data_IF_027507482841
#
_entry.id   IF_027507482841
#
_cell.length_a   1.000
_cell.length_b   1.000
_cell.length_c   1.000
_cell.angle_alpha   90.00
_cell.angle_beta   90.00
_cell.angle_gamma   90.00
#
_symmetry.space_group_name_H-M   'P 1'
#
loop_
_entity.id
_entity.type
_entity.pdbx_description
1 polymer ?
#
# COMPACT_ATOMS: atom_id res chain seq x y z
N UNK A 1 14.61 -13.14 -19.64
CA UNK A 1 14.65 -12.18 -18.33
C UNK A 1 14.74 -10.99 -19.07
N UNK A 2 15.69 -10.19 -19.79
CA UNK A 2 15.62 -8.95 -19.72
C UNK A 2 13.81 -8.71 -20.73
N UNK A 3 13.86 -9.19 -21.40
CA UNK A 3 12.26 -9.07 -22.34
C UNK A 3 11.06 -8.87 -21.53
N UNK A 4 11.05 -10.13 -20.08
CA UNK A 4 9.89 -10.23 -19.35
C UNK A 4 9.88 -9.27 -18.78
N UNK A 5 11.22 -7.84 -18.27
CA UNK A 5 11.10 -7.31 -17.57
C UNK A 5 10.65 -6.22 -18.55
N UNK A 6 10.88 -5.74 -19.50
CA UNK A 6 10.76 -5.20 -20.33
C UNK A 6 9.22 -5.03 -20.59
N UNK A 7 8.23 -6.07 -20.76
CA UNK A 7 7.24 -6.43 -20.75
C UNK A 7 6.16 -6.05 -19.84
N UNK A 8 6.92 -6.64 -18.82
CA UNK A 8 6.65 -5.93 -17.07
C UNK A 8 6.35 -4.17 -16.88
N UNK A 9 7.38 -3.61 -18.14
CA UNK A 9 7.50 -2.02 -17.58
C UNK A 9 6.92 -1.24 -19.19
N UNK A 10 6.56 -2.71 -20.14
CA UNK A 10 5.88 -1.75 -21.12
C UNK A 10 4.25 -1.35 -21.18
N UNK A 11 3.61 -0.65 -20.31
CA UNK A 11 2.69 -0.02 -19.82
C UNK A 11 2.09 0.22 -21.77
N UNK A 12 1.00 -0.40 -22.21
CA UNK A 12 -0.01 -0.21 -23.16
C UNK A 12 -0.89 0.84 -22.77
N UNK A 13 -0.51 2.01 -22.42
CA UNK A 13 -1.92 2.64 -22.19
C UNK A 13 -2.96 3.11 -23.76
N UNK A 14 -3.75 1.74 -23.53
CA UNK A 14 -4.61 1.79 -24.54
C UNK A 14 -6.25 2.67 -24.16
N UNK A 15 -5.81 3.86 -24.73
CA UNK A 15 -7.12 4.73 -24.31
C UNK A 15 -8.55 4.73 -23.42
N UNK A 16 -8.52 5.37 -22.10
CA UNK A 16 -9.73 5.70 -21.61
C UNK A 16 -8.89 7.24 -21.05
N UNK A 17 -9.08 8.35 -21.53
CA UNK A 17 -8.45 9.75 -20.73
C UNK A 17 -8.57 10.22 -19.27
N UNK A 18 -9.56 9.43 -18.38
CA UNK A 18 -10.00 9.30 -16.60
C UNK A 18 -9.08 8.37 -16.26
N UNK A 19 -9.02 6.89 -16.66
CA UNK A 19 -8.34 5.79 -16.26
C UNK A 19 -7.25 6.04 -16.53
N UNK A 20 -6.22 6.40 -17.72
CA UNK A 20 -5.14 7.10 -17.52
C UNK A 20 -4.15 8.39 -16.80
N UNK A 21 -5.18 9.22 -16.24
CA UNK A 21 -5.04 10.20 -15.80
C UNK A 21 -4.74 9.75 -13.89
N UNK A 22 -5.85 8.51 -13.94
CA UNK A 22 -6.21 7.94 -12.41
C UNK A 22 -4.85 7.15 -12.09
N UNK A 23 -4.65 6.09 -12.97
CA UNK A 23 -2.66 5.34 -13.36
C UNK A 23 -1.77 5.72 -13.18
N UNK A 24 -1.78 7.23 -13.65
CA UNK A 24 -0.58 7.97 -13.31
C UNK A 24 -0.26 8.42 -11.90
N UNK A 25 -0.96 8.72 -11.24
CA UNK A 25 -0.72 9.15 -10.30
C UNK A 25 -0.64 7.53 -9.09
N UNK A 26 -1.61 6.94 -9.18
CA UNK A 26 -1.96 5.65 -8.41
C UNK A 26 -0.82 4.74 -8.47
N UNK A 27 0.05 4.37 -9.59
CA UNK A 27 1.22 3.89 -9.98
C UNK A 27 2.28 4.17 -8.84
N UNK A 28 3.02 5.28 -8.54
CA UNK A 28 3.83 6.02 -8.30
C UNK A 28 3.36 6.25 -6.43
N UNK A 29 2.29 6.53 -6.59
CA UNK A 29 1.84 6.46 -4.98
C UNK A 29 2.19 5.04 -3.92
N UNK A 30 1.42 3.82 -4.81
CA UNK A 30 1.63 2.25 -4.52
C UNK A 30 3.14 2.12 -4.77
N UNK A 31 3.95 2.55 -5.46
CA UNK A 31 5.71 1.99 -5.55
C UNK A 31 6.14 3.04 -3.93
N UNK A 32 5.51 4.30 -3.81
CA UNK A 32 6.31 5.08 -2.99
C UNK A 32 6.29 4.41 -1.60
N UNK A 33 4.37 3.55 -1.31
CA UNK A 33 4.14 3.04 -0.20
C UNK A 33 4.70 1.46 0.28
N UNK A 34 4.87 1.21 -0.83
CA UNK A 34 5.76 -0.72 -0.84
C UNK A 34 7.28 -0.01 -0.48
N UNK A 35 7.85 0.79 -1.19
CA UNK A 35 9.11 0.95 -0.79
C UNK A 35 9.20 1.33 0.98
N UNK A 36 8.36 2.63 1.04
CA UNK A 36 8.25 2.94 2.70
C UNK A 36 7.96 1.40 3.51
N UNK A 37 7.16 0.74 3.25
CA UNK A 37 6.92 -0.61 4.21
C UNK A 37 8.12 -1.30 4.33
N UNK A 38 8.81 -1.52 2.98
CA UNK A 38 10.04 -2.78 2.69
C UNK A 38 11.67 -1.66 3.97
N UNK A 39 11.41 -0.47 3.71
CA UNK A 39 12.32 0.11 4.58
C UNK A 39 12.13 -0.15 6.41
N UNK A 40 10.54 -0.09 6.35
CA UNK A 40 9.80 -0.60 7.95
C UNK A 40 10.50 -1.63 7.92
N UNK A 41 9.93 -2.56 7.54
CA UNK A 41 10.33 -3.89 7.76
C UNK A 41 11.78 -4.22 7.66
N UNK A 42 12.89 -3.49 6.76
CA UNK A 42 14.35 -3.69 6.83
C UNK A 42 14.81 -3.03 8.40
N UNK A 43 13.96 -1.80 8.83
CA UNK A 43 14.70 -1.24 10.14
C UNK A 43 14.18 -2.08 11.48
N UNK A 44 13.31 -2.71 10.94
CA UNK A 44 12.51 -3.61 12.38
C UNK A 44 13.66 -4.25 13.00
N UNK A 45 14.59 -5.10 12.44
CA UNK A 45 15.56 -5.51 13.05
C UNK A 45 16.37 -5.09 14.80
N UNK A 46 16.26 -3.24 14.15
CA UNK A 46 17.32 -2.48 15.11
C UNK A 46 16.24 -1.71 15.67
N UNK A 47 15.13 -2.12 15.61
CA UNK A 47 14.26 -1.43 16.77
C UNK A 47 14.56 -2.00 18.27
N UNK A 48 14.62 -1.33 19.89
CA UNK A 48 14.69 -1.53 20.82
C UNK A 48 13.84 -2.50 21.45
N UNK A 49 12.74 -2.60 20.39
CA UNK A 49 11.66 -3.38 20.52
C UNK A 49 11.90 -5.00 21.33
N UNK A 50 10.89 -5.85 21.89
CA UNK A 50 10.87 -7.12 22.58
C UNK A 50 10.87 -8.01 21.28
N UNK A 51 11.44 -9.20 21.46
CA UNK A 51 11.23 -10.19 20.06
C UNK A 51 10.19 -10.53 19.17
N UNK A 52 8.36 -10.48 20.90
CA UNK A 52 7.48 -11.11 20.32
C UNK A 52 6.85 -9.30 19.58
N UNK A 53 7.14 -8.77 19.82
CA UNK A 53 6.42 -7.46 19.52
C UNK A 53 7.09 -7.63 18.45
N UNK A 54 8.60 -7.44 17.87
CA UNK A 54 9.36 -7.51 16.44
C UNK A 54 8.87 -8.51 15.29
N UNK A 55 7.72 -9.71 15.87
CA UNK A 55 7.35 -10.47 15.46
C UNK A 55 5.97 -10.40 14.41
N UNK A 56 5.42 -9.97 15.68
CA UNK A 56 4.18 -9.02 15.37
C UNK A 56 3.97 -8.10 14.22
N UNK A 57 4.78 -7.14 14.22
CA UNK A 57 5.15 -6.38 13.68
C UNK A 57 5.83 -6.61 12.24
N UNK A 58 6.68 -7.21 12.11
CA UNK A 58 7.03 -8.07 11.47
C UNK A 58 6.11 -8.66 10.00
N UNK A 59 4.90 -9.74 10.73
CA UNK A 59 3.95 -9.73 10.32
C UNK A 59 2.90 -8.83 9.51
N UNK A 60 2.57 -8.02 10.83
CA UNK A 60 1.72 -7.21 9.64
C UNK A 60 2.04 -6.53 8.71
N UNK A 61 3.54 -6.13 8.88
CA UNK A 61 3.78 -5.30 7.85
C UNK A 61 3.92 -6.34 6.28
N UNK A 62 4.44 -7.58 6.47
CA UNK A 62 4.45 -8.34 5.70
C UNK A 62 3.05 -8.70 5.23
N UNK A 63 1.90 -8.34 5.47
CA UNK A 63 0.92 -8.64 5.23
C UNK A 63 0.07 -7.71 4.56
N UNK A 64 0.62 -6.25 5.12
CA UNK A 64 0.42 -4.99 4.47
C UNK A 64 1.10 -4.90 2.84
N UNK A 65 2.46 -5.26 2.71
CA UNK A 65 3.13 -5.21 1.53
C UNK A 65 2.55 -6.06 0.52
N UNK A 66 1.95 -7.42 1.02
CA UNK A 66 1.30 -8.55 0.64
C UNK A 66 0.14 -7.99 -0.19
N UNK A 67 -0.82 -6.72 0.36
CA UNK A 67 -2.30 -6.17 0.07
C UNK A 67 -1.97 -5.18 -1.01
N UNK A 68 -0.50 -4.98 -0.71
CA UNK A 68 -0.11 -4.07 -1.45
C UNK A 68 0.27 -3.90 -3.15
N UNK A 69 1.04 -5.56 -2.89
CA UNK A 69 1.28 -5.75 -3.98
C UNK A 69 0.57 -6.27 -5.13
N UNK A 70 -0.55 -7.03 -4.31
CA UNK A 70 -2.04 -7.24 -5.24
C UNK A 70 -3.17 -6.46 -5.60
N UNK A 71 -2.93 -5.41 -4.73
CA UNK A 71 -3.64 -3.79 -5.40
C UNK A 71 -2.88 -3.18 -6.77
N UNK A 72 -1.32 -3.96 -6.37
CA UNK A 72 -0.39 -3.20 -7.78
C UNK A 72 -1.02 -3.84 -9.14
N UNK A 73 -1.03 -5.49 -8.62
CA UNK A 73 -1.32 -6.54 -9.70
C UNK A 73 -2.85 -6.41 -10.41
N UNK A 74 -3.80 -6.19 -9.33
CA UNK A 74 -4.96 -5.53 -9.80
C UNK A 74 -4.63 -4.22 -10.83
N UNK A 75 -4.25 -3.18 -10.54
CA UNK A 75 -4.49 -2.37 -11.26
C UNK A 75 -3.83 -2.60 -12.65
N UNK A 76 -2.09 -3.43 -12.62
CA UNK A 76 -1.89 -3.78 -14.40
C UNK A 76 -3.14 -4.51 -14.68
N UNK A 77 -4.01 -5.89 -14.12
CA UNK A 77 -4.95 -5.98 -15.02
C UNK A 77 -6.55 -5.01 -15.70
N UNK A 78 -6.04 -3.75 -15.34
CA UNK A 78 -7.26 -2.69 -15.62
C UNK A 78 -7.92 -2.32 -14.85
N UNK A 79 -7.59 -3.27 -13.52
CA UNK A 79 -9.05 -2.38 -12.63
C UNK A 79 -8.43 -1.22 -11.63
N UNK A 80 -8.19 -0.32 -12.52
CA UNK A 80 -7.65 0.90 -11.84
C UNK A 80 -8.84 1.70 -10.43
N UNK A 81 -9.84 1.80 -11.56
CA UNK A 81 -10.68 2.37 -10.30
C UNK A 81 -11.17 1.76 -9.18
N UNK A 82 -11.16 0.58 -9.39
CA UNK A 82 -11.48 -0.68 -8.09
C UNK A 82 -10.16 -0.44 -7.04
N UNK A 83 -9.19 -0.06 -7.63
CA UNK A 83 -7.72 -0.09 -6.69
C UNK A 83 -7.76 1.03 -6.01
N UNK A 84 -7.78 2.34 -6.73
CA UNK A 84 -8.27 3.55 -6.21
C UNK A 84 -8.85 3.25 -5.04
N UNK A 85 -10.30 3.40 -5.06
CA UNK A 85 -11.31 2.96 -4.39
C UNK A 85 -10.77 2.38 -2.72
N UNK A 86 -10.16 0.90 -3.16
CA UNK A 86 -9.55 0.42 -2.02
C UNK A 86 -8.03 1.08 -1.47
N UNK A 87 -7.60 1.66 -2.46
CA UNK A 87 -6.82 3.01 -1.40
C UNK A 87 -7.40 3.71 -0.99
N UNK A 88 -8.15 4.72 -1.40
CA UNK A 88 -8.87 5.67 -0.38
C UNK A 88 -9.44 5.21 1.00
N UNK A 89 -10.10 4.11 0.34
CA UNK A 89 -10.97 3.40 1.67
C UNK A 89 -9.91 2.83 2.52
N UNK A 90 -8.67 2.17 2.23
CA UNK A 90 -7.58 2.27 3.18
C UNK A 90 -6.78 3.32 3.85
N UNK A 91 -6.53 4.03 3.57
CA UNK A 91 -6.59 5.41 3.97
C UNK A 91 -7.43 6.24 4.60
N UNK A 92 -8.68 6.11 4.34
CA UNK A 92 -9.76 6.99 5.44
C UNK A 92 -9.69 6.09 6.53
N UNK A 93 -9.33 4.15 6.33
CA UNK A 93 -9.70 3.63 7.94
C UNK A 93 -8.17 3.44 8.55
N UNK A 94 -7.14 4.02 8.04
CA UNK A 94 -6.03 4.26 8.71
C UNK A 94 -5.98 5.63 9.31
N UNK A 95 -7.00 6.56 8.42
CA UNK A 95 -7.11 8.05 8.78
C UNK A 95 -7.95 8.11 10.65
N UNK A 96 -9.21 7.05 10.39
CA UNK A 96 -9.81 7.13 11.28
C UNK A 96 -9.62 6.04 12.41
N UNK A 97 -8.78 5.05 12.43
CA UNK A 97 -7.86 4.37 13.39
C UNK A 97 -7.23 5.23 14.75
N UNK A 98 -6.51 6.34 14.42
CA UNK A 98 -5.88 7.14 15.14
C UNK A 98 -7.42 8.35 15.79
N UNK A 99 -8.41 8.72 14.84
CA UNK A 99 -9.76 9.55 15.61
C UNK A 99 -10.12 8.64 16.06
N UNK A 100 -10.36 7.30 16.31
CA UNK A 100 -10.93 6.55 17.22
C UNK A 100 -10.51 5.98 18.51
N UNK A 101 -9.13 6.03 18.28
CA UNK A 101 -8.41 5.41 19.36
C UNK A 101 -7.95 6.30 19.88
N UNK A 102 -7.93 8.21 19.70
CA UNK A 102 -7.81 8.80 20.35
C UNK A 102 -8.85 9.92 20.75
N UNK A 103 -9.80 9.80 20.24
CA UNK A 103 -10.92 10.81 21.04
C UNK A 103 -12.06 9.38 21.57
N UNK A 104 -11.66 8.17 21.65
CA UNK A 104 -12.08 7.05 22.26
C UNK A 104 -11.66 7.02 23.41
N UNK A 105 -10.52 7.81 24.31
CA UNK A 105 -9.78 8.44 25.40
C UNK A 105 -10.63 9.64 25.75
N UNK A 106 -10.96 10.49 24.71
CA UNK A 106 -11.35 11.88 25.51
C UNK A 106 -13.13 11.83 25.93
N UNK A 107 -13.53 10.36 25.73
CA UNK A 107 -15.12 10.26 26.23
C UNK A 107 -15.15 9.12 27.08
N UNK A 108 -14.89 9.44 28.20
CA UNK A 108 -16.25 9.00 29.70
C UNK A 108 -16.68 10.30 30.33
N UNK A 109 -17.68 10.69 29.88
CA UNK A 109 -17.93 11.36 31.86
C UNK A 109 -18.15 10.37 32.52
#
# INVERSE_FOLDING_TARGET
>A
MLQFLRKFWSFDYTETSQADRTARWLFPILYVVIVIVVLLMATTPWSPMTLADKLSFFVLDAAVLFLFLALLLLARKGHVTLTAFCLVTLVYLASMLPSVVLFGSIRAP
#
